data_IF_862423272134
#
_entry.id   IF_862423272134
#
_cell.length_a   1.000
_cell.length_b   1.000
_cell.length_c   1.000
_cell.angle_alpha   90.00
_cell.angle_beta   90.00
_cell.angle_gamma   90.00
#
_symmetry.space_group_name_H-M   'P 1'
#
loop_
_entity.id
_entity.type
_entity.pdbx_description
1 polymer ?
#
# COMPACT_ATOMS: atom_id res chain seq x y z
N UNK A 1 -22.52 91.33 -52.38
CA UNK A 1 -23.89 90.45 -52.62
C UNK A 1 -23.44 89.10 -52.48
N UNK A 2 -24.67 88.41 -51.68
CA UNK A 2 -24.81 87.18 -51.21
C UNK A 2 -23.38 86.33 -50.99
N UNK A 3 -23.17 85.79 -50.07
CA UNK A 3 -23.83 85.21 -48.56
C UNK A 3 -24.35 83.92 -49.27
N UNK A 4 -23.47 82.72 -48.44
CA UNK A 4 -23.73 81.68 -48.04
C UNK A 4 -22.91 81.09 -46.95
N UNK A 5 -23.01 81.16 -45.79
CA UNK A 5 -22.52 80.11 -44.67
C UNK A 5 -23.44 79.00 -45.01
N UNK A 6 -22.51 77.45 -44.61
CA UNK A 6 -23.01 76.55 -43.22
C UNK A 6 -22.64 75.45 -43.28
N UNK A 7 -21.22 75.51 -42.31
CA UNK A 7 -21.27 75.31 -40.96
C UNK A 7 -21.31 73.23 -41.69
N UNK A 8 -20.66 72.57 -41.19
CA UNK A 8 -20.68 71.23 -41.07
C UNK A 8 -21.24 70.72 -39.47
N UNK A 9 -22.14 70.91 -39.59
CA UNK A 9 -22.61 70.84 -38.06
C UNK A 9 -22.52 68.65 -38.05
N UNK A 10 -21.94 68.26 -37.76
CA UNK A 10 -21.74 66.99 -36.83
C UNK A 10 -22.64 66.62 -35.63
N UNK A 11 -24.40 66.90 -36.09
CA UNK A 11 -25.21 66.72 -35.07
C UNK A 11 -26.23 66.28 -35.87
N UNK A 12 -26.56 65.02 -35.58
CA UNK A 12 -27.78 64.72 -34.54
C UNK A 12 -27.78 63.22 -34.85
N UNK A 13 -28.03 61.99 -34.15
CA UNK A 13 -28.77 60.83 -34.46
C UNK A 13 -28.50 59.74 -34.85
N UNK A 14 -27.08 59.47 -34.79
CA UNK A 14 -27.00 58.08 -35.37
C UNK A 14 -27.70 56.75 -34.44
N UNK A 15 -29.05 56.67 -34.75
CA UNK A 15 -30.00 55.76 -34.27
C UNK A 15 -29.18 54.25 -34.79
N UNK A 16 -28.80 53.94 -34.63
CA UNK A 16 -27.74 52.17 -34.91
C UNK A 16 -29.09 52.03 -35.87
N UNK A 17 -28.75 51.71 -37.39
CA UNK A 17 -29.41 51.40 -37.86
C UNK A 17 -29.94 49.82 -37.44
N UNK A 18 -31.31 49.46 -37.43
CA UNK A 18 -31.99 48.21 -36.52
C UNK A 18 -31.18 47.26 -37.00
N UNK A 19 -30.86 47.18 -38.26
CA UNK A 19 -29.64 45.86 -38.11
C UNK A 19 -27.95 45.82 -37.31
N UNK A 20 -27.83 46.80 -37.29
CA UNK A 20 -26.72 46.50 -36.21
C UNK A 20 -26.87 46.73 -35.09
N UNK A 21 -28.30 46.70 -34.54
CA UNK A 21 -28.76 46.85 -32.67
C UNK A 21 -28.58 45.00 -32.72
N UNK A 22 -28.60 44.75 -34.02
CA UNK A 22 -28.51 43.07 -33.40
C UNK A 22 -27.37 42.12 -33.29
N UNK A 23 -26.22 43.10 -34.13
CA UNK A 23 -25.00 42.55 -33.42
C UNK A 23 -24.80 43.55 -32.64
N UNK A 24 -24.83 43.82 -31.74
CA UNK A 24 -24.55 44.35 -30.40
C UNK A 24 -25.52 43.49 -29.48
N UNK A 25 -26.59 42.98 -29.59
CA UNK A 25 -27.18 41.90 -28.65
C UNK A 25 -26.14 40.88 -29.04
N UNK A 26 -25.88 40.24 -30.03
CA UNK A 26 -24.98 39.03 -30.51
C UNK A 26 -23.86 39.32 -29.65
N UNK A 27 -23.29 40.58 -29.64
CA UNK A 27 -21.71 40.38 -29.22
C UNK A 27 -21.92 40.61 -27.47
N UNK A 28 -23.47 40.84 -27.14
CA UNK A 28 -23.31 40.61 -25.75
C UNK A 28 -23.73 39.23 -25.31
N UNK A 29 -24.30 38.52 -26.25
CA UNK A 29 -24.50 37.26 -25.71
C UNK A 29 -23.33 36.82 -26.15
N UNK A 30 -21.98 36.72 -26.64
CA UNK A 30 -20.60 35.87 -26.73
C UNK A 30 -20.30 36.63 -25.38
N UNK A 31 -20.16 37.47 -24.75
CA UNK A 31 -19.41 38.04 -23.49
C UNK A 31 -20.64 37.20 -22.17
N UNK A 32 -22.09 36.97 -22.09
CA UNK A 32 -23.31 37.12 -21.43
C UNK A 32 -22.87 35.10 -21.46
N UNK A 33 -21.75 34.24 -22.23
CA UNK A 33 -21.67 33.14 -21.63
C UNK A 33 -21.61 32.52 -20.48
N UNK A 34 -22.36 32.83 -19.60
CA UNK A 34 -22.60 32.70 -18.05
C UNK A 34 -22.34 31.01 -17.99
N UNK A 35 -21.09 30.66 -17.55
CA UNK A 35 -20.53 29.54 -17.26
C UNK A 35 -21.78 28.65 -17.27
N UNK A 36 -22.12 27.77 -18.72
CA UNK A 36 -23.20 26.34 -18.40
C UNK A 36 -23.32 25.87 -16.31
N UNK A 37 -24.11 25.95 -15.82
CA UNK A 37 -23.61 25.38 -14.30
C UNK A 37 -23.64 24.37 -14.34
N UNK A 38 -24.06 22.92 -15.73
CA UNK A 38 -23.63 21.63 -16.08
C UNK A 38 -21.75 21.43 -16.23
N UNK A 39 -21.22 22.31 -16.78
CA UNK A 39 -19.67 22.51 -16.84
C UNK A 39 -18.65 22.37 -15.87
N UNK A 40 -19.34 24.05 -15.02
CA UNK A 40 -19.30 24.15 -13.32
C UNK A 40 -19.02 22.39 -12.37
N UNK A 41 -20.49 22.04 -12.43
CA UNK A 41 -20.65 20.96 -11.84
C UNK A 41 -19.76 19.75 -12.69
N UNK A 42 -19.60 19.28 -13.64
CA UNK A 42 -18.84 18.38 -13.97
C UNK A 42 -17.27 18.61 -13.82
N UNK A 43 -16.81 19.80 -13.67
CA UNK A 43 -15.49 19.95 -13.17
C UNK A 43 -15.21 19.84 -11.78
N UNK A 44 -16.02 20.50 -11.33
CA UNK A 44 -16.45 20.10 -9.50
C UNK A 44 -16.61 18.48 -9.33
N UNK A 45 -17.08 17.66 -10.28
CA UNK A 45 -17.44 16.18 -9.56
C UNK A 45 -16.11 15.67 -10.07
N UNK A 46 -15.51 15.68 -11.05
CA UNK A 46 -14.42 15.66 -11.59
C UNK A 46 -13.41 15.69 -10.77
N UNK A 47 -13.48 17.19 -10.04
CA UNK A 47 -12.01 17.30 -9.06
C UNK A 47 -12.20 16.40 -7.88
N UNK A 48 -13.67 16.12 -7.54
CA UNK A 48 -14.00 15.51 -6.04
C UNK A 48 -14.00 14.00 -6.34
N UNK A 49 -13.78 13.34 -7.49
CA UNK A 49 -13.80 11.90 -7.78
C UNK A 49 -12.10 11.63 -7.47
N UNK A 50 -11.34 12.59 -7.75
CA UNK A 50 -9.79 12.58 -7.64
C UNK A 50 -9.53 12.58 -6.49
N UNK A 51 -10.04 13.37 -5.84
CA UNK A 51 -9.74 13.42 -4.24
C UNK A 51 -10.16 12.54 -3.25
N UNK A 52 -11.22 12.00 -3.61
CA UNK A 52 -11.89 10.55 -3.50
C UNK A 52 -10.99 9.21 -3.64
N UNK A 53 -10.54 9.44 -4.77
CA UNK A 53 -9.39 8.32 -4.82
C UNK A 53 -8.11 8.47 -4.33
N UNK A 54 -7.69 9.56 -4.33
CA UNK A 54 -6.21 9.82 -3.21
C UNK A 54 -6.77 9.60 -1.73
N UNK A 55 -7.87 9.56 -1.38
CA UNK A 55 -8.01 9.85 0.12
C UNK A 55 -8.30 8.20 -0.03
N UNK A 56 -8.62 7.24 -0.39
CA UNK A 56 -8.93 5.81 -0.77
C UNK A 56 -7.90 5.06 -0.39
N UNK A 57 -6.65 5.55 -1.46
CA UNK A 57 -5.34 5.18 -1.37
C UNK A 57 -4.75 5.65 -0.58
N UNK A 58 -4.39 6.46 0.40
CA UNK A 58 -4.06 6.96 1.51
C UNK A 58 -4.24 6.52 2.71
N UNK A 59 -5.58 5.52 2.48
CA UNK A 59 -6.00 4.44 3.75
C UNK A 59 -5.60 3.00 3.41
N UNK A 60 -5.97 2.68 1.90
CA UNK A 60 -5.48 1.36 1.91
C UNK A 60 -4.14 0.60 1.97
N UNK A 61 -4.07 -0.04 2.82
CA UNK A 61 -2.97 -0.68 3.18
C UNK A 61 -2.65 -1.84 2.55
N UNK A 62 -2.08 -2.23 1.76
CA UNK A 62 -1.08 -3.24 0.29
C UNK A 62 -1.16 -4.27 1.75
N UNK A 63 -1.70 -5.27 1.62
CA UNK A 63 -0.86 -6.25 2.27
C UNK A 63 0.56 -6.68 1.18
N UNK A 64 1.36 -6.98 1.60
CA UNK A 64 2.77 -7.45 0.55
C UNK A 64 2.98 -8.81 1.33
N UNK A 65 2.50 -9.98 1.01
CA UNK A 65 3.20 -11.33 1.67
C UNK A 65 4.04 -12.00 1.00
N UNK A 66 5.41 -11.80 1.70
CA UNK A 66 6.53 -12.42 0.97
C UNK A 66 6.61 -14.09 1.34
N UNK A 67 6.27 -14.89 0.47
CA UNK A 67 6.46 -16.52 0.91
C UNK A 67 7.88 -16.81 0.72
N UNK A 68 8.50 -17.31 1.90
CA UNK A 68 9.81 -17.68 1.53
C UNK A 68 9.63 -19.09 2.62
N UNK A 69 10.24 -20.35 1.53
CA UNK A 69 10.85 -21.77 2.06
C UNK A 69 12.09 -21.28 2.73
N UNK A 70 11.96 -21.57 4.25
CA UNK A 70 12.55 -21.37 5.11
C UNK A 70 12.45 -22.85 5.77
N UNK A 71 13.75 -23.36 5.83
CA UNK A 71 13.96 -24.70 6.81
C UNK A 71 14.11 -24.04 8.19
N UNK A 72 13.62 -24.41 9.35
CA UNK A 72 13.98 -24.39 10.46
C UNK A 72 14.98 -25.85 10.94
N UNK A 73 16.08 -25.43 11.21
CA UNK A 73 17.33 -26.32 12.08
C UNK A 73 17.52 -26.29 13.31
N UNK A 74 17.61 -27.39 13.92
CA UNK A 74 17.14 -26.93 15.26
C UNK A 74 19.09 -26.76 15.73
N UNK A 75 18.79 -25.72 16.44
CA UNK A 75 20.66 -25.17 16.92
C UNK A 75 21.35 -25.66 17.69
N UNK A 76 20.88 -26.87 18.25
CA UNK A 76 21.66 -28.39 18.66
C UNK A 76 22.37 -29.28 17.84
N UNK A 77 23.19 -29.26 17.92
CA UNK A 77 24.48 -30.60 17.82
C UNK A 77 23.77 -31.93 18.10
N UNK A 78 23.57 -32.81 17.35
CA UNK A 78 22.81 -34.18 17.65
C UNK A 78 24.31 -34.60 18.04
N UNK A 79 24.86 -34.94 19.40
CA UNK A 79 26.06 -35.36 20.07
C UNK A 79 25.35 -37.05 20.21
N UNK A 80 26.51 -38.38 19.04
CA UNK A 80 26.20 -39.17 19.54
C UNK A 80 27.20 -39.37 20.93
N UNK A 81 26.39 -39.72 21.75
CA UNK A 81 26.87 -40.22 23.21
C UNK A 81 27.08 -42.19 23.09
N UNK A 82 28.41 -42.28 22.93
CA UNK A 82 29.21 -43.15 22.91
C UNK A 82 29.86 -43.61 24.00
N UNK A 83 29.45 -44.75 24.40
CA UNK A 83 30.98 -45.08 25.44
C UNK A 83 31.91 -45.61 24.78
N UNK A 84 33.20 -45.44 25.31
CA UNK A 84 34.44 -45.65 24.21
C UNK A 84 34.72 -47.39 25.55
N UNK A 85 34.28 -47.90 26.46
CA UNK A 85 34.56 -49.07 26.99
C UNK A 85 33.59 -50.13 26.81
N UNK A 86 32.90 -50.22 25.51
CA UNK A 86 32.01 -51.65 25.45
C UNK A 86 31.37 -52.36 26.47
N UNK A 87 30.14 -52.12 26.46
CA UNK A 87 29.60 -52.96 27.81
C UNK A 87 27.90 -53.09 27.01
N UNK A 88 27.73 -54.60 27.79
CA UNK A 88 26.07 -55.36 27.76
C UNK A 88 25.38 -53.77 28.44
N UNK A 89 24.18 -53.54 27.52
CA UNK A 89 23.62 -52.46 28.09
C UNK A 89 22.14 -53.26 28.91
N UNK A 90 22.01 -53.06 30.26
CA UNK A 90 21.21 -53.43 30.93
C UNK A 90 19.48 -52.81 31.10
N UNK A 91 19.54 -51.65 30.86
CA UNK A 91 18.82 -50.29 31.18
C UNK A 91 18.97 -49.25 30.27
N UNK A 92 17.84 -48.57 29.72
CA UNK A 92 17.80 -47.31 29.55
C UNK A 92 16.80 -46.36 30.29
N UNK A 93 17.30 -45.49 30.61
CA UNK A 93 16.50 -45.27 31.51
C UNK A 93 15.58 -43.80 31.25
N UNK A 94 16.01 -43.06 29.72
CA UNK A 94 15.11 -41.99 28.88
C UNK A 94 14.75 -42.21 27.79
N UNK A 95 13.57 -41.71 27.29
CA UNK A 95 12.98 -41.94 26.24
C UNK A 95 13.45 -40.73 24.81
N UNK A 96 12.99 -40.79 23.87
CA UNK A 96 12.73 -39.89 23.11
C UNK A 96 11.74 -38.87 23.32
N UNK A 97 12.64 -37.81 23.32
CA UNK A 97 12.11 -36.42 23.61
C UNK A 97 12.16 -35.96 24.86
N UNK A 98 12.61 -37.02 25.32
CA UNK A 98 13.01 -36.57 27.18
C UNK A 98 14.38 -35.16 27.21
N UNK A 99 14.03 -34.15 28.21
CA UNK A 99 14.80 -32.99 28.24
C UNK A 99 15.86 -33.94 29.31
N UNK A 100 17.29 -33.59 29.39
CA UNK A 100 18.38 -34.41 30.50
C UNK A 100 19.07 -33.19 30.74
N UNK A 101 19.56 -33.49 31.76
CA UNK A 101 20.63 -32.84 32.68
C UNK A 101 22.20 -32.66 32.82
N UNK A 102 22.82 -32.30 32.56
CA UNK A 102 24.32 -32.75 32.68
C UNK A 102 24.54 -33.33 33.96
N UNK A 103 25.55 -34.43 33.63
CA UNK A 103 25.31 -35.10 34.86
C UNK A 103 24.05 -36.64 34.78
N UNK A 104 22.70 -36.26 34.45
CA UNK A 104 21.81 -37.28 34.22
C UNK A 104 22.50 -38.75 33.84
N UNK A 105 22.41 -39.67 34.49
CA UNK A 105 22.52 -40.86 34.19
C UNK A 105 21.33 -41.37 32.57
N UNK A 106 22.13 -42.05 31.57
CA UNK A 106 21.25 -41.74 30.51
C UNK A 106 21.00 -43.56 30.39
N UNK A 107 21.58 -44.32 30.37
CA UNK A 107 21.97 -46.24 30.54
C UNK A 107 22.52 -46.75 31.24
N UNK A 108 22.47 -47.60 31.87
CA UNK A 108 23.00 -48.56 33.24
C UNK A 108 23.26 -50.03 32.09
N UNK A 109 24.97 -50.04 32.44
CA UNK A 109 25.45 -51.05 31.75
C UNK A 109 25.42 -52.53 32.61
N UNK A 110 25.62 -53.83 32.39
CA UNK A 110 25.43 -54.35 33.08
C UNK A 110 26.91 -54.51 33.65
N UNK A 111 27.31 -55.77 35.14
CA UNK A 111 28.81 -55.44 35.71
C UNK A 111 29.25 -56.85 34.50
N UNK A 112 30.87 -56.72 34.46
CA UNK A 112 31.57 -57.43 33.67
C UNK A 112 31.07 -59.06 34.47
N UNK A 113 31.40 -59.98 33.81
CA UNK A 113 31.27 -61.20 34.37
C UNK A 113 32.32 -61.99 35.51
N UNK A 114 33.72 -61.20 35.56
CA UNK A 114 34.59 -61.43 36.31
C UNK A 114 34.19 -60.85 38.21
N UNK A 115 33.28 -60.19 38.27
CA UNK A 115 32.64 -59.61 39.46
C UNK A 115 31.59 -60.86 40.11
N UNK A 116 31.67 -61.45 39.42
CA UNK A 116 30.30 -62.18 39.95
C UNK A 116 30.41 -63.49 40.34
N UNK A 117 32.00 -63.93 39.92
CA UNK A 117 32.65 -65.18 40.44
C UNK A 117 33.60 -64.89 41.82
N UNK A 118 33.60 -63.97 42.46
CA UNK A 118 33.78 -63.30 43.98
C UNK A 118 32.78 -63.26 45.21
N UNK A 119 31.61 -63.56 45.05
CA UNK A 119 30.34 -63.67 45.40
C UNK A 119 30.09 -65.39 45.98
#
# INVERSE_FOLDING_TARGET
MKENNIVFAANTKAGLPRARARYLNQAIQLEETLPSHIVNTAIIFSIALIVLLVIWSHITKIKEVASTRGEVVPAGYIQNVQHLEGGIVSEILVRNGDLVEAGQPLVRLAPPATLSELE
#
